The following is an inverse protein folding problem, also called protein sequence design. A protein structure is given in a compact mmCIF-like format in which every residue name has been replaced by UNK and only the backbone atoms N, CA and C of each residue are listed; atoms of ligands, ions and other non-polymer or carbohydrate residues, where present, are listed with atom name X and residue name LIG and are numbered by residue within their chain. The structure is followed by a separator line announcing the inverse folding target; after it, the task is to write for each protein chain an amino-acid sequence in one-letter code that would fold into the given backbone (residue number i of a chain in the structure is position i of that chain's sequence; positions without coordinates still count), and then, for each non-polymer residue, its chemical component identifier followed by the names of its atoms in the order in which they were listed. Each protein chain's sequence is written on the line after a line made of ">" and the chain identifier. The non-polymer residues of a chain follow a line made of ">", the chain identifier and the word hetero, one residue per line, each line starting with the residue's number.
data_IF_288219235724
#
_entry.id   IF_288219235724
#
_cell.length_a   1.000
_cell.length_b   1.000
_cell.length_c   1.000
_cell.angle_alpha   90.00
_cell.angle_beta   90.00
_cell.angle_gamma   90.00
#
_symmetry.space_group_name_H-M   'P 1'
#
loop_
_entity.id
_entity.type
_entity.pdbx_description
1 polymer ?
#
# COMPACT_ATOMS: atom_id res chain seq x y z
N UNK A 1 -34.98 -30.97 -47.04
CA UNK A 1 -33.67 -30.33 -47.02
C UNK A 1 -33.18 -29.32 -46.24
N UNK A 2 -31.91 -30.13 -45.03
CA UNK A 2 -31.70 -29.44 -43.88
C UNK A 2 -30.22 -28.26 -44.13
N UNK A 3 -31.09 -27.23 -43.93
CA UNK A 3 -29.92 -26.30 -43.35
C UNK A 3 -28.51 -26.66 -42.30
N UNK A 4 -27.49 -26.95 -42.76
CA UNK A 4 -26.40 -27.26 -41.81
C UNK A 4 -25.99 -25.67 -41.25
N UNK A 5 -26.13 -25.85 -39.94
CA UNK A 5 -25.75 -25.27 -38.49
C UNK A 5 -23.96 -25.20 -38.37
N UNK A 6 -23.67 -23.88 -39.48
CA UNK A 6 -21.99 -23.85 -38.89
C UNK A 6 -22.12 -23.59 -37.47
N UNK A 7 -21.63 -24.45 -36.82
CA UNK A 7 -21.06 -24.84 -35.09
C UNK A 7 -20.09 -23.74 -35.19
N UNK A 8 -19.65 -22.41 -34.45
CA UNK A 8 -18.41 -21.51 -34.21
C UNK A 8 -17.72 -22.81 -33.10
N UNK A 9 -16.76 -22.89 -33.28
CA UNK A 9 -15.94 -23.59 -32.39
C UNK A 9 -15.22 -22.05 -31.96
N UNK A 10 -15.58 -22.26 -30.26
CA UNK A 10 -15.08 -21.78 -29.60
C UNK A 10 -13.66 -22.51 -29.30
N UNK A 11 -12.21 -21.25 -28.87
CA UNK A 11 -11.57 -21.83 -29.00
C UNK A 11 -11.00 -22.35 -27.49
N UNK A 12 -10.64 -23.96 -27.56
CA UNK A 12 -10.36 -24.71 -26.29
C UNK A 12 -8.78 -24.66 -25.44
N UNK A 13 -9.25 -23.24 -25.18
CA UNK A 13 -7.85 -22.59 -24.48
C UNK A 13 -7.06 -23.35 -23.75
N UNK A 14 -7.78 -24.82 -23.40
CA UNK A 14 -7.20 -25.59 -22.15
C UNK A 14 -6.09 -26.56 -22.59
N UNK A 15 -5.40 -26.36 -24.40
CA UNK A 15 -4.68 -27.36 -24.91
C UNK A 15 -3.67 -26.83 -25.36
N UNK A 16 -3.28 -25.34 -25.40
CA UNK A 16 -2.01 -24.63 -25.82
C UNK A 16 -0.96 -24.62 -25.38
N UNK A 17 0.18 -25.01 -25.71
CA UNK A 17 1.25 -25.03 -25.36
C UNK A 17 1.40 -23.24 -24.86
N UNK A 18 1.54 -23.52 -23.56
CA UNK A 18 2.39 -21.93 -22.92
C UNK A 18 3.15 -21.19 -23.78
N UNK A 19 3.26 -19.95 -24.55
CA UNK A 19 4.26 -19.63 -24.66
C UNK A 19 5.54 -18.91 -23.37
N UNK A 20 6.42 -19.38 -23.70
CA UNK A 20 7.99 -19.49 -23.38
C UNK A 20 8.06 -17.93 -23.36
N UNK A 21 8.58 -17.33 -22.05
CA UNK A 21 9.22 -15.90 -21.97
C UNK A 21 10.78 -16.57 -21.79
N UNK A 22 11.15 -15.74 -22.84
CA UNK A 22 12.97 -15.72 -22.91
C UNK A 22 13.43 -14.93 -21.41
N UNK A 23 14.38 -14.74 -21.29
CA UNK A 23 15.63 -13.71 -20.33
C UNK A 23 15.10 -13.10 -21.02
N UNK A 24 15.35 -12.52 -22.36
CA UNK A 24 15.58 -11.20 -22.90
C UNK A 24 14.41 -9.94 -22.84
N UNK A 25 13.07 -11.07 -22.91
CA UNK A 25 11.34 -10.75 -22.34
C UNK A 25 11.70 -10.30 -21.30
N UNK A 26 12.19 -11.31 -20.57
CA UNK A 26 11.74 -11.11 -18.75
C UNK A 26 12.65 -9.89 -17.90
N UNK A 27 13.38 -9.44 -18.75
CA UNK A 27 14.55 -8.46 -18.50
C UNK A 27 13.94 -7.53 -18.88
N UNK A 28 13.15 -7.48 -20.42
CA UNK A 28 12.61 -6.17 -20.89
C UNK A 28 11.38 -5.74 -20.11
N UNK A 29 10.18 -6.77 -19.42
CA UNK A 29 9.47 -6.25 -18.89
C UNK A 29 9.79 -6.05 -17.45
N UNK A 30 10.78 -6.75 -17.03
CA UNK A 30 11.71 -5.91 -15.48
C UNK A 30 11.79 -4.71 -15.35
N UNK A 31 12.93 -3.87 -16.32
CA UNK A 31 12.97 -2.58 -17.11
C UNK A 31 11.75 -2.12 -16.69
N UNK A 32 10.82 -2.22 -17.59
CA UNK A 32 9.62 -1.93 -17.46
C UNK A 32 8.81 -1.72 -16.33
N UNK A 33 8.83 -2.34 -15.60
CA UNK A 33 7.60 -2.30 -14.30
C UNK A 33 8.78 -1.23 -13.64
N UNK A 34 10.18 -1.54 -13.41
CA UNK A 34 11.21 -0.55 -12.84
C UNK A 34 11.26 0.94 -12.66
N UNK A 35 10.95 1.06 -14.15
CA UNK A 35 10.89 2.30 -14.59
C UNK A 35 9.39 3.41 -14.32
N UNK A 36 8.54 2.34 -14.72
CA UNK A 36 7.19 3.00 -14.30
C UNK A 36 6.64 3.08 -13.13
N UNK A 37 6.80 2.00 -12.27
CA UNK A 37 6.91 1.98 -10.81
C UNK A 37 7.41 2.08 -9.62
N UNK A 38 8.40 1.98 -10.07
CA UNK A 38 10.15 2.06 -8.78
C UNK A 38 10.26 0.46 -8.41
N UNK A 39 9.17 -0.41 -8.59
CA UNK A 39 9.11 -1.79 -8.18
C UNK A 39 10.24 -2.77 -9.11
N UNK A 40 11.17 -3.26 -8.30
CA UNK A 40 12.32 -4.19 -8.93
C UNK A 40 11.42 -6.13 -8.85
N UNK A 41 11.44 -6.72 -9.63
CA UNK A 41 10.82 -8.00 -9.35
C UNK A 41 12.58 -8.84 -9.69
N UNK A 42 12.60 -9.66 -8.96
CA UNK A 42 13.71 -10.25 -8.47
C UNK A 42 13.71 -11.66 -10.03
N UNK A 43 14.69 -11.97 -10.36
CA UNK A 43 14.68 -13.41 -10.63
C UNK A 43 14.17 -14.38 -10.12
N UNK A 44 14.42 -14.63 -8.61
CA UNK A 44 13.24 -15.98 -8.10
C UNK A 44 11.71 -15.41 -8.06
N UNK A 45 11.42 -13.95 -8.62
CA UNK A 45 9.82 -13.93 -9.08
C UNK A 45 9.47 -13.68 -10.27
N UNK A 46 10.03 -14.36 -11.19
CA UNK A 46 10.18 -14.54 -12.97
C UNK A 46 8.98 -15.23 -13.21
N UNK A 47 8.41 -16.67 -12.10
CA UNK A 47 7.21 -17.41 -12.50
C UNK A 47 5.90 -16.80 -12.51
N UNK A 48 6.38 -16.04 -10.95
CA UNK A 48 5.13 -15.03 -10.80
C UNK A 48 4.68 -13.97 -12.02
N UNK A 49 5.58 -13.22 -12.22
CA UNK A 49 5.47 -12.32 -13.25
C UNK A 49 5.22 -12.87 -14.84
N UNK A 50 5.35 -13.84 -15.06
CA UNK A 50 5.12 -15.03 -16.20
C UNK A 50 3.67 -15.06 -16.38
N UNK A 51 3.18 -15.74 -15.28
CA UNK A 51 1.71 -16.08 -14.70
C UNK A 51 0.99 -14.86 -14.93
N UNK A 52 0.76 -14.21 -14.25
CA UNK A 52 0.75 -12.82 -14.16
C UNK A 52 0.72 -11.73 -15.44
N UNK A 53 1.41 -12.18 -16.15
CA UNK A 53 0.90 -11.38 -17.61
C UNK A 53 0.44 -12.29 -18.10
N UNK A 54 0.61 -13.70 -18.26
CA UNK A 54 0.03 -14.61 -19.15
C UNK A 54 -1.74 -14.55 -18.79
N UNK A 55 -1.97 -14.33 -17.66
CA UNK A 55 -3.93 -14.26 -17.44
C UNK A 55 -3.90 -12.78 -17.96
N UNK A 56 -3.33 -11.96 -17.75
CA UNK A 56 -3.97 -10.68 -18.14
C UNK A 56 -3.63 -11.13 -19.84
N UNK A 57 -2.77 -11.37 -20.67
CA UNK A 57 -2.88 -11.85 -22.29
C UNK A 57 -3.92 -12.73 -22.62
N UNK A 58 -4.54 -13.60 -21.90
CA UNK A 58 -5.94 -14.35 -21.80
C UNK A 58 -6.98 -14.12 -21.74
N UNK A 59 -7.20 -13.16 -21.13
CA UNK A 59 -7.87 -11.87 -20.98
C UNK A 59 -8.30 -10.89 -22.36
N UNK A 60 -7.50 -9.98 -22.95
CA UNK A 60 -7.44 -9.90 -24.30
C UNK A 60 -6.96 -10.33 -25.78
N UNK A 61 -6.94 -11.73 -25.37
CA UNK A 61 -6.35 -12.45 -26.74
C UNK A 61 -5.12 -12.35 -27.30
N UNK A 62 -4.23 -12.49 -26.43
CA UNK A 62 -2.98 -11.70 -27.36
C UNK A 62 -1.84 -13.03 -26.82
N UNK A 63 -1.81 -13.30 -28.15
CA UNK A 63 -1.04 -14.74 -27.99
C UNK A 63 0.41 -13.95 -28.29
N UNK A 64 1.29 -14.24 -27.46
CA UNK A 64 2.94 -13.87 -26.73
C UNK A 64 3.01 -12.81 -26.24
N UNK A 65 3.91 -12.70 -24.89
CA UNK A 65 4.67 -11.60 -24.36
C UNK A 65 5.26 -10.59 -24.94
N UNK A 66 5.78 -10.69 -26.02
CA UNK A 66 6.59 -9.25 -27.16
C UNK A 66 4.65 -8.66 -27.41
N UNK A 67 3.87 -8.90 -28.25
CA UNK A 67 2.69 -8.38 -28.69
C UNK A 67 2.32 -8.12 -27.53
N UNK A 68 2.41 -8.47 -26.64
CA UNK A 68 1.70 -8.11 -25.16
C UNK A 68 2.32 -6.82 -24.59
N UNK A 69 3.51 -7.02 -25.15
CA UNK A 69 4.55 -5.79 -23.98
C UNK A 69 3.82 -4.30 -25.01
N UNK A 70 4.14 -4.75 -26.41
CA UNK A 70 3.86 -3.43 -27.61
C UNK A 70 2.80 -3.19 -27.38
N UNK A 71 1.46 -4.01 -27.61
CA UNK A 71 0.54 -3.50 -26.07
C UNK A 71 0.15 -2.52 -25.13
N UNK A 72 0.96 -2.94 -24.31
CA UNK A 72 0.90 -2.53 -23.09
C UNK A 72 1.91 -0.63 -23.24
N UNK A 73 2.61 -0.66 -23.84
CA UNK A 73 3.42 0.69 -24.45
C UNK A 73 2.93 1.61 -25.35
N UNK A 74 1.92 1.16 -26.22
CA UNK A 74 1.23 1.81 -27.41
C UNK A 74 0.12 2.91 -26.91
N UNK A 75 0.13 4.02 -27.55
CA UNK A 75 -1.15 4.82 -27.26
C UNK A 75 -1.57 4.89 -25.75
N UNK A 76 -3.01 5.54 -26.10
CA UNK A 76 -3.78 5.34 -24.47
C UNK A 76 -4.69 3.95 -24.22
N UNK A 77 -4.81 2.74 -24.97
CA UNK A 77 -5.11 1.67 -24.77
C UNK A 77 -4.07 0.86 -23.88
N UNK A 78 -2.71 0.93 -24.52
CA UNK A 78 -1.74 0.50 -23.55
C UNK A 78 -1.23 1.08 -22.11
N UNK A 79 -1.92 2.49 -21.83
CA UNK A 79 -2.23 3.43 -20.32
C UNK A 79 -3.30 2.60 -19.84
N UNK A 80 -4.26 2.62 -20.11
CA UNK A 80 -5.38 1.74 -19.54
C UNK A 80 -5.37 0.67 -19.18
N UNK A 81 -4.67 -0.65 -20.05
CA UNK A 81 -3.77 -1.86 -19.19
C UNK A 81 -2.72 -1.98 -19.09
N UNK A 82 -1.89 -0.78 -18.69
CA UNK A 82 -0.85 -0.74 -17.57
C UNK A 82 -1.67 -0.67 -16.26
N UNK A 83 -2.57 0.01 -16.14
CA UNK A 83 -3.14 0.12 -14.74
C UNK A 83 -3.88 -1.16 -14.58
N UNK A 84 -4.64 -1.50 -15.67
CA UNK A 84 -4.88 -3.39 -15.20
C UNK A 84 -4.25 -4.31 -14.61
N UNK A 85 -2.81 -3.91 -15.19
CA UNK A 85 -1.69 -5.57 -15.34
C UNK A 85 -0.81 -5.00 -13.58
N UNK A 86 -1.44 -3.51 -13.19
CA UNK A 86 -0.05 -3.08 -11.75
C UNK A 86 -1.37 -3.53 -11.02
N UNK A 87 -2.39 -3.12 -11.50
CA UNK A 87 -3.53 -3.98 -10.32
C UNK A 87 -3.52 -5.09 -10.11
N UNK A 88 -3.43 -6.43 -11.16
CA UNK A 88 -2.94 -7.33 -10.79
C UNK A 88 -1.83 -7.75 -10.10
N UNK A 89 -0.88 -7.37 -10.44
CA UNK A 89 0.44 -7.82 -9.99
C UNK A 89 0.88 -6.84 -8.96
N UNK A 90 0.32 -6.28 -8.25
CA UNK A 90 0.50 -5.62 -7.03
C UNK A 90 -0.97 -6.02 -5.74
N UNK A 91 -1.84 -6.04 -6.26
CA UNK A 91 -3.05 -6.70 -5.33
C UNK A 91 -2.01 -7.92 -4.34
N UNK A 92 -2.08 -7.16 -3.09
CA UNK A 92 -1.06 -7.95 -1.94
C UNK A 92 -1.82 -8.63 -0.65
N UNK A 93 -1.34 -9.56 -0.27
CA UNK A 93 -2.64 -9.74 1.22
C UNK A 93 -1.87 -8.69 2.04
N UNK A 94 -3.09 -7.78 2.98
CA UNK A 94 -2.69 -7.01 4.15
C UNK A 94 -3.83 -7.60 4.79
N UNK A 95 -3.69 -7.26 6.00
CA UNK A 95 -4.37 -7.56 7.44
C UNK A 95 -4.62 -6.33 8.27
N UNK A 96 -5.74 -6.23 9.23
CA UNK A 96 -5.77 -4.92 9.96
C UNK A 96 -4.54 -5.58 11.91
N UNK A 97 -3.85 -4.60 12.24
CA UNK A 97 -3.02 -4.70 12.99
C UNK A 97 -2.14 -5.34 12.41
N UNK A 98 -1.49 -5.97 11.12
CA UNK A 98 -0.55 -6.80 10.54
C UNK A 98 0.67 -6.43 11.75
N UNK A 99 1.24 -5.67 12.24
CA UNK A 99 2.00 -5.72 13.16
C UNK A 99 1.95 -4.91 14.77
N UNK A 100 1.35 -5.54 15.50
CA UNK A 100 0.65 -5.20 16.32
C UNK A 100 1.54 -4.09 17.29
N UNK A 101 2.92 -4.02 17.29
CA UNK A 101 3.84 -3.71 18.52
C UNK A 101 4.01 -2.11 17.57
N UNK A 102 3.69 -2.26 16.42
CA UNK A 102 4.21 -0.74 15.79
C UNK A 102 3.18 0.26 16.17
N UNK A 103 1.46 -0.56 15.85
CA UNK A 103 0.54 0.05 16.09
C UNK A 103 0.46 0.86 17.64
N UNK A 104 0.96 -0.14 18.82
CA UNK A 104 0.86 0.31 20.36
C UNK A 104 1.72 1.37 20.31
N UNK A 105 3.06 1.48 19.70
CA UNK A 105 4.47 2.39 19.63
C UNK A 105 3.41 3.67 18.81
N UNK A 106 2.82 4.00 18.32
CA UNK A 106 2.27 4.94 17.60
C UNK A 106 0.88 5.46 18.29
N UNK A 107 0.13 4.39 19.07
CA UNK A 107 -0.74 4.85 20.23
C UNK A 107 -0.46 5.46 21.41
N UNK A 108 0.86 5.12 21.87
CA UNK A 108 1.37 5.95 22.79
C UNK A 108 2.17 7.02 22.40
N UNK A 109 2.49 7.50 21.42
CA UNK A 109 3.05 8.64 20.54
C UNK A 109 1.77 9.23 20.40
N UNK A 110 0.62 8.87 20.27
CA UNK A 110 -0.56 9.94 19.33
C UNK A 110 -1.19 10.27 20.81
N UNK A 111 -1.19 9.57 21.80
CA UNK A 111 -1.29 9.70 23.08
C UNK A 111 -0.57 11.12 23.59
N UNK A 112 1.04 11.23 23.75
CA UNK A 112 1.76 12.20 24.39
C UNK A 112 1.25 13.79 23.25
N UNK A 113 0.93 13.20 22.04
CA UNK A 113 1.21 14.42 21.43
C UNK A 113 0.09 14.92 21.71
N UNK A 114 -0.86 14.76 21.79
CA UNK A 114 -2.65 15.02 22.29
C UNK A 114 -2.29 15.56 23.51
N UNK A 115 -1.33 15.27 24.36
CA UNK A 115 -1.33 15.65 25.83
C UNK A 115 -0.80 16.89 25.47
N UNK A 116 0.26 17.05 24.75
CA UNK A 116 1.37 18.28 25.07
C UNK A 116 -0.11 19.26 24.18
N UNK A 117 -0.66 19.26 23.09
CA UNK A 117 -1.11 19.92 22.25
C UNK A 117 -2.52 19.39 21.27
N UNK A 118 -3.74 19.18 22.16
CA UNK A 118 -5.15 18.44 22.00
C UNK A 118 -5.66 19.46 20.16
N UNK A 119 -5.12 20.58 20.13
CA UNK A 119 -6.09 21.60 19.25
C UNK A 119 -5.48 21.63 17.96
N UNK A 120 -4.40 20.84 17.90
CA UNK A 120 -4.16 20.52 16.60
C UNK A 120 -4.65 19.00 16.22
N UNK A 121 -5.15 18.81 14.78
CA UNK A 121 -6.03 17.97 14.67
C UNK A 121 -4.03 16.84 14.02
N UNK A 122 -4.54 15.42 14.58
CA UNK A 122 -3.30 14.34 14.09
C UNK A 122 -3.27 14.49 12.99
N UNK A 123 -2.67 14.41 11.86
CA UNK A 123 -2.21 13.83 10.96
C UNK A 123 -1.23 12.75 10.62
N UNK A 124 -2.21 11.47 9.64
CA UNK A 124 -1.36 10.16 9.65
C UNK A 124 -1.63 10.04 8.23
N UNK A 125 -0.15 8.95 7.86
CA UNK A 125 -0.33 8.70 6.40
C UNK A 125 0.55 7.26 6.33
N UNK A 126 -0.69 6.34 5.81
CA UNK A 126 -0.03 4.96 5.51
C UNK A 126 -0.08 5.07 3.60
N UNK A 127 1.43 4.73 3.73
CA UNK A 127 1.92 4.61 2.22
C UNK A 127 2.37 2.91 1.89
N UNK A 128 1.38 2.94 0.73
CA UNK A 128 1.42 1.29 0.05
C UNK A 128 -0.12 0.64 0.86
N UNK A 129 -1.13 1.23 1.48
CA UNK A 129 -1.98 1.09 2.34
C UNK A 129 -2.72 -0.45 1.71
N UNK A 130 -2.66 -0.64 0.19
CA UNK A 130 -3.07 -2.14 -0.17
C UNK A 130 -4.68 -1.56 -0.39
N UNK A 131 -5.87 -2.77 -0.02
CA UNK A 131 -7.00 -3.04 0.52
C UNK A 131 -7.14 -2.05 1.86
N UNK A 132 -6.77 -1.41 2.03
CA UNK A 132 -7.02 -0.48 3.32
C UNK A 132 -6.50 -0.83 5.14
N UNK A 133 -6.50 -1.62 4.92
CA UNK A 133 -6.34 -2.29 6.39
C UNK A 133 -5.46 -1.73 7.62
N UNK A 134 -4.36 -1.54 7.05
CA UNK A 134 -3.49 -0.73 7.81
C UNK A 134 -3.54 0.51 7.70
N UNK A 135 -4.57 1.23 7.02
CA UNK A 135 -5.15 2.66 7.26
C UNK A 135 -6.04 2.75 8.12
N UNK A 136 -6.81 1.53 7.73
CA UNK A 136 -7.90 1.32 8.80
C UNK A 136 -7.50 1.20 10.45
N UNK A 137 -6.55 0.58 10.59
CA UNK A 137 -5.99 0.41 11.84
C UNK A 137 -5.16 1.24 12.45
N UNK A 138 -4.58 2.22 11.65
CA UNK A 138 -4.14 3.94 12.20
C UNK A 138 -5.27 4.70 12.19
N UNK A 139 -6.43 4.54 11.87
CA UNK A 139 -7.47 4.74 11.97
C UNK A 139 -8.08 5.14 13.79
N UNK A 140 -8.34 3.51 13.64
CA UNK A 140 -8.74 2.82 14.59
C UNK A 140 -7.79 3.28 16.19
N UNK A 141 -6.66 3.24 15.97
CA UNK A 141 -5.47 3.90 16.69
C UNK A 141 -5.27 5.35 17.75
N UNK A 142 -5.67 6.44 16.25
CA UNK A 142 -5.92 7.43 16.29
C UNK A 142 -7.44 8.14 16.99
N UNK A 143 -8.14 7.16 16.76
CA UNK A 143 -9.73 7.63 17.22
C UNK A 143 -9.64 7.18 18.71
N UNK A 144 -8.82 5.91 19.03
CA UNK A 144 -8.81 5.55 20.64
C UNK A 144 -8.19 6.33 21.08
N UNK A 145 -7.18 7.27 20.65
CA UNK A 145 -6.22 8.50 21.56
C UNK A 145 -7.14 9.78 21.07
N UNK A 146 -7.56 9.92 20.60
CA UNK A 146 -8.79 11.19 20.28
C UNK A 146 -10.16 11.23 21.59
N UNK A 147 -10.41 9.86 21.49
CA UNK A 147 -11.34 9.81 22.40
C UNK A 147 -11.35 9.87 24.12
N UNK A 148 -9.71 9.83 23.91
CA UNK A 148 -9.32 10.09 25.76
C UNK A 148 -8.99 10.73 26.22
N UNK A 149 -9.02 12.10 25.13
CA UNK A 149 -8.87 13.57 25.76
C UNK A 149 -10.39 14.55 25.92
N UNK A 150 -10.28 15.26 26.74
CA UNK A 150 -11.58 16.19 26.93
C UNK A 150 -11.94 17.13 25.80
N UNK A 151 -10.80 17.27 25.22
CA UNK A 151 -10.98 18.62 24.03
C UNK A 151 -11.77 17.37 22.35
N UNK A 152 -12.25 18.48 21.69
CA UNK A 152 -12.96 17.42 20.79
C UNK A 152 -11.80 17.63 19.68
N UNK A 153 -10.69 16.93 19.82
CA UNK A 153 -9.70 16.56 18.94
C UNK A 153 -9.94 16.37 17.63
N UNK A 154 -9.28 16.63 16.53
CA UNK A 154 -9.51 15.50 15.84
C UNK A 154 -8.43 14.94 15.13
N UNK A 155 -8.42 13.72 14.05
CA UNK A 155 -7.58 13.27 13.21
C UNK A 155 -7.97 12.66 11.77
N UNK A 156 -6.94 12.77 10.71
CA UNK A 156 -7.02 12.69 9.11
C UNK A 156 -6.22 11.55 8.97
N UNK A 157 -6.67 10.91 8.09
CA UNK A 157 -5.16 9.74 7.74
C UNK A 157 -5.49 9.58 6.17
N UNK A 158 -4.34 9.99 5.51
CA UNK A 158 -3.81 9.64 4.21
C UNK A 158 -3.68 8.45 3.65
N UNK A 159 -4.27 8.03 2.70
CA UNK A 159 -3.77 6.49 2.82
C UNK A 159 -3.66 6.28 1.11
N UNK A 160 -2.96 5.63 0.87
CA UNK A 160 -2.03 5.71 -0.74
C UNK A 160 -1.42 4.79 -1.06
N UNK A 161 -1.63 4.17 -2.47
CA UNK A 161 -1.58 3.03 -2.96
C UNK A 161 -1.64 3.03 -4.38
N UNK A 162 -0.31 2.78 -5.10
CA UNK A 162 -0.57 2.40 -7.01
C UNK A 162 -1.67 1.53 -7.25
N UNK A 163 -2.04 0.84 -6.79
CA UNK A 163 -3.21 0.34 -7.24
C UNK A 163 -4.64 0.78 -7.21
N UNK A 164 -5.43 1.00 -8.01
CA UNK A 164 -7.00 1.51 -7.61
C UNK A 164 -7.60 0.79 -7.56
N UNK A 165 -7.42 -0.16 -8.17
CA UNK A 165 -8.98 -1.42 -7.70
C UNK A 165 -8.47 -2.05 -6.17
N UNK A 166 -7.05 -1.73 -5.19
CA UNK A 166 -6.85 -2.16 -4.05
C UNK A 166 -7.33 -0.91 -3.09
N UNK A 167 -7.58 0.54 -3.80
CA UNK A 167 -8.14 1.85 -3.68
C UNK A 167 -9.76 1.37 -3.28
N UNK A 168 -10.22 1.13 -4.63
CA UNK A 168 -11.58 0.90 -4.49
C UNK A 168 -12.20 0.10 -3.56
N UNK A 169 -11.83 -0.98 -2.77
CA UNK A 169 -12.12 -2.23 -1.99
C UNK A 169 -11.62 -1.42 -0.88
N UNK A 170 -10.62 -0.66 -0.45
CA UNK A 170 -10.82 -0.19 1.08
C UNK A 170 -11.54 1.19 0.69
N UNK A 171 -11.76 2.23 0.21
CA UNK A 171 -12.85 2.85 0.39
C UNK A 171 -14.24 2.02 0.34
N UNK A 172 -14.99 1.29 0.25
CA UNK A 172 -15.92 0.18 0.43
C UNK A 172 -15.69 -0.23 1.69
N UNK A 173 -14.52 -0.02 2.46
CA UNK A 173 -14.09 -0.83 3.88
C UNK A 173 -14.40 -2.11 3.88
N UNK A 174 -15.13 -3.14 2.93
CA UNK A 174 -16.07 -4.22 3.53
C UNK A 174 -15.06 -5.95 3.28
N UNK A 175 -14.71 -6.46 4.32
CA UNK A 175 -13.93 -7.80 4.53
C UNK A 175 -14.31 -8.94 4.95
N UNK A 176 -13.29 -10.13 4.89
CA UNK A 176 -13.93 -11.03 5.32
C UNK A 176 -13.32 -11.78 6.31
N UNK A 177 -14.50 -12.19 7.22
CA UNK A 177 -13.74 -12.61 9.09
C UNK A 177 -11.96 -13.07 9.01
N UNK A 178 -11.97 -13.81 7.91
CA UNK A 178 -10.10 -13.66 7.66
C UNK A 178 -9.19 -13.14 7.69
N UNK A 179 -9.63 -11.69 7.36
CA UNK A 179 -9.09 -10.27 7.66
C UNK A 179 -8.62 -9.75 8.66
N UNK A 180 -9.25 -10.42 9.61
CA UNK A 180 -9.59 -9.64 11.02
C UNK A 180 -9.15 -10.07 11.84
N UNK A 181 -8.40 -10.97 11.76
CA UNK A 181 -7.08 -11.72 12.85
C UNK A 181 -6.29 -10.93 13.43
N UNK A 182 -5.83 -9.62 13.05
CA UNK A 182 -5.48 -8.70 14.27
C UNK A 182 -5.88 -8.26 14.93
N UNK A 183 -7.59 -8.08 14.95
CA UNK A 183 -7.97 -7.18 16.14
C UNK A 183 -8.81 -8.15 17.20
N UNK A 184 -8.69 -7.49 18.17
CA UNK A 184 -10.06 -8.24 19.40
C UNK A 184 -11.17 -7.99 18.90
N UNK A 185 -11.70 -8.54 20.03
CA UNK A 185 -13.11 -8.40 19.74
C UNK A 185 -13.48 -7.17 20.44
N UNK A 186 -13.33 -6.29 21.21
CA UNK A 186 -13.26 -5.06 21.51
C UNK A 186 -13.20 -4.07 20.47
N UNK A 187 -12.35 -3.93 19.46
CA UNK A 187 -11.79 -3.47 18.19
C UNK A 187 -13.06 -3.61 17.08
N UNK A 188 -12.95 -4.74 16.92
CA UNK A 188 -14.19 -5.01 15.86
C UNK A 188 -15.38 -4.87 16.77
N UNK A 189 -15.93 -5.32 17.57
CA UNK A 189 -17.23 -4.68 18.27
C UNK A 189 -17.42 -2.75 17.89
N UNK A 190 -16.22 -2.08 18.13
CA UNK A 190 -16.21 -0.38 18.27
C UNK A 190 -16.18 -0.51 16.47
N UNK A 191 -15.23 -1.26 16.09
CA UNK A 191 -15.25 -0.35 14.97
C UNK A 191 -15.26 -1.14 13.48
N UNK A 192 -16.50 -2.14 13.78
CA UNK A 192 -16.72 -3.09 12.60
C UNK A 192 -18.24 -2.97 12.81
N UNK A 193 -18.87 -3.30 11.17
CA UNK A 193 -20.48 -3.56 11.81
C UNK A 193 -20.46 -4.86 10.76
N UNK A 194 -21.20 -6.14 11.22
CA UNK A 194 -21.50 -7.50 10.48
C UNK A 194 -22.19 -6.98 9.55
N UNK A 195 -21.85 -7.69 8.32
CA UNK A 195 -23.10 -7.29 6.86
C UNK A 195 -22.99 -8.75 6.83
N UNK A 196 -23.79 -8.91 5.19
CA UNK A 196 -24.06 -10.46 4.58
C UNK A 196 -23.37 -11.15 4.34
N UNK A 197 -23.38 -11.99 4.46
CA UNK A 197 -22.67 -13.69 3.59
C UNK A 197 -21.29 -13.65 4.96
N UNK A 198 -21.14 -13.19 6.21
CA UNK A 198 -20.21 -13.56 7.02
C UNK A 198 -18.97 -12.28 6.58
N UNK A 199 -19.36 -11.52 6.53
CA UNK A 199 -18.49 -9.72 6.28
C UNK A 199 -18.74 -8.94 7.70
N UNK A 200 -17.55 -8.28 7.22
CA UNK A 200 -17.49 -6.96 7.82
C UNK A 200 -17.33 -5.77 7.31
N UNK A 201 -17.94 -4.33 7.46
CA UNK A 201 -17.70 -3.42 7.43
C UNK A 201 -17.25 -2.31 8.11
N UNK A 202 -16.56 -1.19 7.63
CA UNK A 202 -15.48 -0.17 9.01
C UNK A 202 -16.85 0.48 9.04
N UNK A 203 -17.20 0.90 10.40
CA UNK A 203 -17.81 2.20 10.49
C UNK A 203 -17.69 3.52 9.89
N UNK A 204 -18.82 3.86 9.66
CA UNK A 204 -18.20 5.48 8.59
C UNK A 204 -18.24 6.26 9.46
N UNK A 205 -18.03 6.55 10.98
CA UNK A 205 -17.48 7.47 11.75
C UNK A 205 -15.98 7.12 11.31
N UNK A 206 -15.67 5.84 11.06
CA UNK A 206 -13.57 6.05 10.78
C UNK A 206 -13.45 5.80 9.44
N UNK A 207 -14.58 5.68 8.31
CA UNK A 207 -14.02 5.61 6.99
C UNK A 207 -13.70 7.15 6.32
N UNK A 208 -14.85 7.99 6.76
CA UNK A 208 -14.88 9.88 6.67
C UNK A 208 -13.85 10.17 7.48
N UNK A 209 -12.93 9.61 7.91
CA UNK A 209 -11.47 10.32 8.61
C UNK A 209 -10.60 9.41 7.86
N UNK A 210 -10.32 8.74 6.76
CA UNK A 210 -9.43 8.13 5.87
C UNK A 210 -9.49 8.27 4.50
N UNK A 211 -8.54 9.56 3.80
CA UNK A 211 -8.64 9.68 2.30
C UNK A 211 -8.02 8.36 1.69
N UNK A 212 -8.23 8.08 0.65
CA UNK A 212 -7.52 7.42 -0.09
C UNK A 212 -7.56 7.42 -1.38
N UNK A 213 -5.86 7.97 -1.64
CA UNK A 213 -6.06 8.63 -2.98
C UNK A 213 -4.68 7.46 -3.85
N UNK A 214 -4.57 7.93 -5.12
CA UNK A 214 -4.04 6.83 -5.65
C UNK A 214 -2.56 7.89 -5.77
N UNK A 215 -1.64 7.11 -5.84
CA UNK A 215 0.03 7.58 -5.47
C UNK A 215 1.19 6.72 -6.29
N UNK A 216 1.73 6.99 -6.96
CA UNK A 216 2.88 6.14 -7.29
C UNK A 216 4.09 6.48 -6.28
N UNK A 217 4.59 5.65 -6.01
CA UNK A 217 6.12 5.91 -5.02
C UNK A 217 7.67 7.46 -5.76
N UNK A 218 7.24 6.63 -7.50
CA UNK A 218 7.92 7.77 -8.53
C UNK A 218 7.60 9.59 -8.42
N UNK A 219 6.37 9.78 -7.83
CA UNK A 219 5.95 10.84 -7.78
C UNK A 219 5.42 11.59 -6.36
N UNK A 220 6.45 10.81 -5.41
CA UNK A 220 6.50 11.10 -3.80
C UNK A 220 7.09 12.54 -4.46
N UNK A 221 7.76 12.94 -4.42
CA UNK A 221 8.82 14.22 -4.52
C UNK A 221 7.31 15.56 -5.05
N UNK A 222 6.57 14.99 -5.75
CA UNK A 222 5.42 15.90 -5.97
C UNK A 222 4.07 16.09 -5.35
N UNK A 223 3.97 15.22 -4.73
CA UNK A 223 2.70 14.75 -3.55
C UNK A 223 2.60 15.84 -2.12
N UNK A 224 1.21 16.85 -2.34
CA UNK A 224 1.24 17.90 -1.93
C UNK A 224 0.84 17.46 -0.11
N UNK A 225 1.58 15.92 0.53
CA UNK A 225 1.26 15.69 1.58
C UNK A 225 2.11 16.07 2.39
N UNK A 226 2.05 17.16 3.74
CA UNK A 226 3.15 17.02 4.52
C UNK A 226 2.81 17.71 6.10
N UNK A 227 3.41 17.81 6.84
CA UNK A 227 2.86 18.18 8.32
C UNK A 227 2.29 17.18 9.07
N UNK A 228 3.26 15.59 8.98
CA UNK A 228 2.55 14.63 9.10
C UNK A 228 3.19 14.36 10.37
N UNK A 229 2.26 13.87 12.01
CA UNK A 229 2.75 13.21 13.19
C UNK A 229 2.59 11.59 13.25
N UNK A 230 2.57 10.78 11.85
CA UNK A 230 2.77 9.21 12.00
C UNK A 230 2.97 9.52 10.56
N UNK A 231 3.51 8.90 9.96
CA UNK A 231 3.92 7.76 8.60
C UNK A 231 4.21 6.50 8.81
N UNK A 232 3.11 5.26 8.04
CA UNK A 232 3.23 4.39 7.65
C UNK A 232 3.81 4.00 6.34
N UNK A 233 5.08 2.88 6.03
CA UNK A 233 5.63 2.99 5.22
C UNK A 233 6.28 1.13 5.28
N UNK A 234 4.61 0.37 5.82
CA UNK A 234 5.26 -1.39 6.35
C UNK A 234 5.02 -2.32 4.65
N UNK A 235 5.94 -2.87 4.80
CA UNK A 235 6.11 -3.88 3.71
C UNK A 235 5.78 -3.65 2.00
N UNK A 236 6.72 -1.90 1.87
CA UNK A 236 6.89 -1.46 0.81
C UNK A 236 8.00 -1.64 0.45
N UNK A 237 8.61 -1.12 1.40
CA UNK A 237 9.92 -1.19 0.87
C UNK A 237 11.03 -2.04 0.15
N UNK A 238 10.90 -3.22 0.49
CA UNK A 238 11.35 -4.73 0.06
C UNK A 238 11.41 -4.89 -1.82
N UNK A 239 10.37 -4.13 -1.88
CA UNK A 239 10.20 -3.79 -3.73
C UNK A 239 11.24 -3.25 -4.68
N UNK A 240 12.16 -2.62 -3.57
CA UNK A 240 12.58 -1.28 -4.37
C UNK A 240 14.37 -1.66 -4.36
N UNK A 241 14.91 -1.01 -5.22
CA UNK A 241 16.36 -0.75 -4.78
C UNK A 241 16.78 -0.58 -3.81
N UNK A 242 18.11 -0.83 -3.14
CA UNK A 242 18.31 -0.38 -1.86
C UNK A 242 18.67 1.32 -1.99
N UNK A 243 19.15 1.72 -3.23
CA UNK A 243 19.15 3.24 -3.01
C UNK A 243 18.25 4.22 -3.00
N UNK A 244 17.03 3.29 -4.12
CA UNK A 244 15.83 4.29 -3.95
C UNK A 244 14.76 3.94 -2.33
N UNK A 245 14.94 2.59 -2.02
CA UNK A 245 14.23 2.97 -0.73
C UNK A 245 15.14 4.17 0.70
N UNK A 246 16.47 4.30 -0.01
CA UNK A 246 17.08 5.91 1.13
C UNK A 246 16.29 6.91 0.17
N UNK A 247 16.60 6.76 -0.61
CA UNK A 247 15.62 8.14 -1.20
C UNK A 247 14.16 8.12 -1.04
N UNK A 248 13.71 7.40 -0.97
CA UNK A 248 11.78 7.37 -0.25
C UNK A 248 11.83 8.26 0.95
N UNK A 249 12.60 7.35 1.80
CA UNK A 249 12.72 7.40 3.61
C UNK A 249 13.26 8.45 3.72
N UNK A 250 14.18 9.06 2.23
CA UNK A 250 15.00 11.04 2.69
C UNK A 250 13.67 11.76 2.63
N UNK A 251 12.35 11.07 1.46
CA UNK A 251 11.55 12.42 1.23
C UNK A 251 10.81 12.17 2.17
N UNK A 252 10.12 10.72 2.66
CA UNK A 252 9.25 10.90 4.11
C UNK A 252 9.57 12.07 5.21
N UNK A 253 10.99 11.28 5.65
CA UNK A 253 11.77 12.16 7.17
C UNK A 253 11.07 13.73 6.77
N UNK A 254 11.04 14.71 5.54
CA UNK A 254 10.91 15.72 5.26
C UNK A 254 9.11 15.79 5.67
N UNK A 255 8.55 15.52 5.44
CA UNK A 255 6.79 15.45 5.73
C UNK A 255 6.86 15.42 7.02
N UNK A 256 7.62 14.98 7.89
CA UNK A 256 6.83 14.69 9.25
C UNK A 256 7.28 16.18 9.87
N UNK A 257 6.13 16.34 11.10
CA UNK A 257 6.34 17.60 11.90
C UNK A 257 7.64 17.26 12.50
N UNK A 258 8.08 18.14 13.89
CA UNK A 258 9.15 17.88 14.52
C UNK A 258 8.43 16.89 15.76
N UNK A 259 8.86 15.99 16.25
CA UNK A 259 8.15 14.86 17.26
C UNK A 259 7.56 13.93 16.26
N UNK A 260 7.43 14.09 14.91
CA UNK A 260 6.56 13.16 14.14
C UNK A 260 7.21 11.84 14.08
N UNK A 261 7.02 10.66 13.90
CA UNK A 261 7.05 9.52 13.53
C UNK A 261 6.98 8.76 12.17
N UNK A 262 7.83 8.41 11.96
CA UNK A 262 7.99 7.21 10.07
C UNK A 262 8.83 5.96 11.41
N UNK A 263 7.36 5.45 10.35
CA UNK A 263 7.34 3.70 11.08
C UNK A 263 7.34 3.13 9.65
N UNK A 264 8.71 1.54 9.95
CA UNK A 264 8.92 0.93 8.33
C UNK A 264 8.78 -0.22 8.90
N UNK A 265 8.72 -1.38 7.88
CA UNK A 265 8.49 -2.68 8.63
C UNK A 265 10.15 -3.00 8.75
N UNK A 266 9.76 -4.10 10.06
CA UNK A 266 11.16 -4.88 10.56
C UNK A 266 11.87 -5.13 9.22
N UNK A 267 13.32 -5.35 9.66
CA UNK A 267 14.01 -5.60 8.85
C UNK A 267 14.17 -5.03 7.40
N UNK A 268 13.32 -4.24 7.10
CA UNK A 268 13.31 -3.62 5.21
C UNK A 268 14.84 -2.81 4.96
N UNK A 269 15.29 -2.03 5.92
CA UNK A 269 15.66 -1.29 5.44
C UNK A 269 16.81 -1.56 7.11
N UNK A 270 18.30 -1.85 7.30
CA UNK A 270 19.27 -1.33 8.46
C UNK A 270 20.22 -0.88 8.15
N UNK A 271 20.57 -0.28 7.12
CA UNK A 271 21.55 0.24 6.41
C UNK A 271 21.23 2.19 6.22
N UNK A 272 20.25 2.41 6.67
CA UNK A 272 20.22 4.11 6.94
C UNK A 272 20.30 4.79 7.89
N UNK A 273 21.17 6.07 7.46
CA UNK A 273 20.51 6.95 8.65
C UNK A 273 20.14 8.81 7.75
N UNK A 274 19.43 9.45 8.72
CA UNK A 274 19.07 10.91 8.28
C UNK A 274 19.46 11.80 8.97
N UNK A 275 19.77 12.75 8.94
CA UNK A 275 20.22 13.98 9.88
C UNK A 275 19.24 14.50 10.51
N UNK A 276 17.99 13.99 10.25
CA UNK A 276 16.50 14.80 10.38
C UNK A 276 15.84 13.66 11.32
N UNK A 277 16.03 12.10 11.60
CA UNK A 277 15.67 11.23 12.82
C UNK A 277 16.28 10.83 13.35
N UNK A 278 15.88 10.05 14.76
CA UNK A 278 16.70 9.17 14.74
C UNK A 278 16.02 8.06 15.12
N UNK A 279 16.70 6.76 15.51
CA UNK A 279 16.02 5.33 16.01
C UNK A 279 15.80 5.69 17.24
N UNK A 280 14.40 5.26 17.39
CA UNK A 280 13.35 5.13 18.89
C UNK A 280 13.79 3.80 18.94
N UNK A 281 14.54 3.72 20.44
CA UNK A 281 14.93 2.18 21.07
C UNK A 281 14.00 1.11 21.64
N UNK A 282 13.47 0.81 20.62
CA UNK A 282 12.37 -0.30 20.96
C UNK A 282 12.95 -1.54 19.56
N UNK A 283 13.35 -2.24 19.83
CA UNK A 283 13.72 -3.72 18.77
C UNK A 283 12.36 -4.38 18.76
N UNK A 284 11.29 -3.94 19.07
CA UNK A 284 10.23 -4.85 18.50
C UNK A 284 10.10 -3.98 17.56
N UNK A 285 10.12 -2.91 17.01
CA UNK A 285 9.64 -2.14 15.83
C UNK A 285 10.69 -1.56 15.51
N UNK A 286 10.45 -1.01 14.04
CA UNK A 286 11.45 -0.01 13.08
C UNK A 286 10.66 1.41 13.09
N UNK A 287 10.84 2.40 14.14
CA UNK A 287 10.45 3.27 13.61
C UNK A 287 11.16 4.97 14.21
N UNK A 288 11.09 5.89 13.73
CA UNK A 288 12.23 7.08 13.55
C UNK A 288 11.41 8.37 14.29
N UNK A 289 11.98 8.94 14.64
CA UNK A 289 11.68 10.23 15.30
C UNK A 289 12.09 11.79 14.49
N UNK A 290 11.68 12.35 14.33
CA UNK A 290 11.51 13.71 13.79
C UNK A 290 12.82 14.37 14.89
N UNK A 291 13.70 14.40 14.44
CA UNK A 291 14.16 15.70 15.62
C UNK A 291 13.77 17.13 15.89
N UNK A 292 13.53 17.65 16.97
CA UNK A 292 13.08 19.25 17.11
C UNK A 292 14.44 19.70 16.75
N UNK A 293 13.32 21.27 15.43
CA UNK A 293 14.58 21.81 14.72
C UNK A 293 15.68 23.13 15.76
N UNK A 294 15.38 22.70 16.96
CA UNK A 294 16.58 22.98 17.93
C UNK A 294 17.83 22.42 18.15
N UNK A 295 17.94 21.21 17.62
CA UNK A 295 18.81 20.53 17.74
C UNK A 295 20.09 20.89 16.66
N UNK A 296 19.97 22.27 16.67
CA UNK A 296 22.02 22.81 16.44
C UNK A 296 22.99 21.68 16.28
N UNK A 297 23.02 21.52 14.58
CA UNK A 297 23.75 20.76 14.45
C UNK A 297 25.24 20.96 14.86
N UNK A 298 25.81 21.14 16.04
CA UNK A 298 27.00 21.37 16.12
C UNK A 298 28.05 20.28 15.51
#
# INVERSE_FOLDING_TARGET
>A
MSEGQRVQKTPNWSLQQLPEMDTQQFRQWQALLEARTGVCVSEQRRSYLQTSLLARMRSLQIDGYEAYYQYVTDGVTGIIEWSALIDHLTVRETCFMRHRPSFDGVARHLQQRLQEDASRPLQLWSLGCASGEEAYSLAMVASDAVSAVPENAGFAVWATDISLKALEQARVGNYSGARLNGLTDQERTRYLQAVEGGRYQVVDSLRQRVCFSRLNVLELAQAPIANLDVIFCQNLLIYFRRWRRRDLLNLLAKRLVPGGVLVIGLGEVMDWNNSLLERLPDDRIQAYRRRSSNESLE
#
